data_IF_975154407166
#
_entry.id   IF_975154407166
#
_cell.length_a   1.000
_cell.length_b   1.000
_cell.length_c   1.000
_cell.angle_alpha   90.00
_cell.angle_beta   90.00
_cell.angle_gamma   90.00
#
_symmetry.space_group_name_H-M   'P 1'
#
loop_
_entity.id
_entity.type
_entity.pdbx_description
1 polymer ?
#
# COMPACT_ATOMS: atom_id res chain seq x y z
N UNK A 1 19.38 -11.98 14.49
CA UNK A 1 19.59 -11.22 13.30
C UNK A 1 18.22 -10.55 12.98
N UNK A 2 17.68 -9.86 12.56
CA UNK A 2 16.56 -9.04 12.36
C UNK A 2 15.88 -10.08 11.31
N UNK A 3 14.80 -9.98 11.54
CA UNK A 3 13.21 -11.34 11.00
C UNK A 3 12.56 -10.05 9.98
N UNK A 4 12.03 -10.58 8.66
CA UNK A 4 10.62 -9.99 7.64
C UNK A 4 10.08 -10.15 8.81
N UNK A 5 9.07 -9.22 8.68
CA UNK A 5 7.74 -9.47 9.48
C UNK A 5 7.04 -10.18 8.55
N UNK A 6 6.68 -10.47 7.43
CA UNK A 6 5.71 -11.75 6.53
C UNK A 6 6.27 -12.85 6.48
N UNK A 7 7.56 -13.21 5.97
CA UNK A 7 7.94 -14.01 5.75
C UNK A 7 9.08 -14.87 6.97
N UNK A 8 9.31 -14.42 7.36
CA UNK A 8 9.86 -14.58 8.96
C UNK A 8 11.56 -15.05 8.81
N UNK A 9 12.35 -14.85 7.57
CA UNK A 9 13.12 -14.89 7.19
C UNK A 9 14.38 -14.00 8.02
N UNK A 10 15.13 -14.61 8.08
CA UNK A 10 16.73 -13.37 8.98
C UNK A 10 17.57 -12.89 8.04
N UNK A 11 17.57 -11.66 7.60
CA UNK A 11 17.96 -10.99 7.02
C UNK A 11 18.42 -9.85 6.99
N UNK A 12 20.03 -9.77 7.04
CA UNK A 12 21.15 -8.49 7.98
C UNK A 12 20.61 -7.46 7.01
N UNK A 13 19.93 -7.50 5.42
CA UNK A 13 19.75 -6.03 5.45
C UNK A 13 18.55 -5.96 5.17
N UNK A 14 17.61 -6.15 6.02
CA UNK A 14 15.81 -6.00 5.97
C UNK A 14 15.77 -4.39 6.05
N UNK A 15 14.79 -3.82 5.14
CA UNK A 15 14.47 -2.54 5.00
C UNK A 15 13.60 -2.38 5.93
N UNK A 16 13.46 -1.58 6.87
CA UNK A 16 12.60 -0.51 8.23
C UNK A 16 12.05 0.59 7.43
N UNK A 17 10.36 0.16 7.17
CA UNK A 17 9.69 1.22 6.59
C UNK A 17 8.66 1.66 7.74
N UNK A 18 8.32 2.79 8.43
CA UNK A 18 7.70 3.54 9.13
C UNK A 18 6.28 4.03 8.26
N UNK A 19 5.13 3.75 8.21
CA UNK A 19 3.99 4.70 7.60
C UNK A 19 3.10 4.67 8.57
N UNK A 20 2.34 6.26 8.43
CA UNK A 20 1.10 6.80 9.97
C UNK A 20 1.66 5.59 11.21
N UNK A 21 2.28 5.61 12.24
CA UNK A 21 3.08 5.52 12.89
C UNK A 21 3.53 3.71 13.18
N UNK A 22 2.97 3.26 11.79
CA UNK A 22 3.44 2.19 11.81
C UNK A 22 4.57 1.69 11.15
N UNK A 23 5.83 1.02 11.70
CA UNK A 23 6.85 0.40 11.73
C UNK A 23 7.21 -1.08 11.17
N UNK A 24 6.92 -1.30 9.94
CA UNK A 24 7.50 -2.86 9.55
C UNK A 24 8.77 -3.28 9.31
N UNK A 25 9.71 -4.16 9.49
CA UNK A 25 10.52 -5.06 8.76
C UNK A 25 10.74 -6.06 7.98
N UNK A 26 11.42 -5.67 6.84
CA UNK A 26 10.91 -6.39 5.15
C UNK A 26 12.10 -7.06 5.00
N UNK A 27 12.55 -8.07 4.53
CA UNK A 27 13.39 -8.74 3.69
C UNK A 27 13.45 -8.41 1.87
N UNK A 28 12.34 -7.62 1.11
CA UNK A 28 11.96 -7.44 -0.07
C UNK A 28 11.53 -6.71 0.08
N UNK A 29 11.08 -5.86 -1.09
CA UNK A 29 9.57 -5.04 -1.59
C UNK A 29 8.52 -5.60 -1.34
N UNK A 30 8.63 -6.75 -2.00
CA UNK A 30 7.61 -7.64 -2.06
C UNK A 30 6.81 -7.90 -0.41
N UNK A 31 7.80 -8.07 0.23
CA UNK A 31 7.32 -8.41 1.73
C UNK A 31 6.50 -6.95 2.29
N UNK A 32 7.22 -5.59 1.61
CA UNK A 32 7.22 -4.61 2.50
C UNK A 32 5.40 -4.55 1.41
N UNK A 33 5.19 -4.90 0.65
CA UNK A 33 3.86 -4.25 -0.46
C UNK A 33 2.88 -5.20 0.26
N UNK A 34 3.13 -6.73 0.83
CA UNK A 34 2.20 -7.00 1.12
C UNK A 34 1.62 -7.19 1.92
N UNK A 35 2.28 -6.21 3.44
CA UNK A 35 2.14 -5.98 4.63
C UNK A 35 1.98 -4.30 4.71
N UNK A 36 2.26 -3.45 4.21
CA UNK A 36 1.74 -1.60 4.48
C UNK A 36 1.12 -1.28 2.88
N UNK A 37 0.48 -2.33 2.10
CA UNK A 37 0.95 -1.32 0.88
C UNK A 37 -0.84 -1.36 0.66
N UNK A 38 -1.96 -0.11 0.68
CA UNK A 38 -3.50 0.01 0.37
C UNK A 38 -3.85 -0.86 -0.45
N UNK A 39 -5.14 -1.41 -0.56
CA UNK A 39 -5.67 -2.31 -1.30
C UNK A 39 -6.84 -0.95 -1.83
N UNK A 40 -7.27 -1.14 -3.14
CA UNK A 40 -7.75 -0.50 -3.88
C UNK A 40 -9.30 -0.74 -3.24
N UNK A 41 -10.25 0.33 -2.94
CA UNK A 41 -11.22 -0.36 -1.97
C UNK A 41 -12.79 -1.24 -3.26
N UNK A 42 -12.50 -1.06 -4.50
CA UNK A 42 -13.11 -1.52 -5.39
C UNK A 42 -12.64 -2.73 -6.16
N UNK A 43 -11.98 -2.21 -6.86
CA UNK A 43 -11.20 -4.22 -7.72
C UNK A 43 -10.07 -5.11 -6.48
N UNK A 44 -9.64 -4.42 -5.59
CA UNK A 44 -8.97 -5.51 -4.46
C UNK A 44 -7.12 -4.90 -4.74
N UNK A 45 -7.39 -4.71 -6.26
CA UNK A 45 -5.67 -4.27 -6.57
C UNK A 45 -4.94 -4.02 -5.49
N UNK A 46 -2.97 -4.25 -5.18
CA UNK A 46 -2.68 -3.31 -4.53
C UNK A 46 -2.13 -1.98 -5.18
N UNK A 47 -2.40 -0.79 -4.07
CA UNK A 47 -1.64 0.19 -4.63
C UNK A 47 -0.59 0.83 -4.11
N UNK A 48 0.31 0.37 -5.47
CA UNK A 48 1.98 0.76 -4.89
C UNK A 48 2.08 2.25 -5.31
N UNK A 49 1.61 2.56 -6.17
CA UNK A 49 2.34 4.19 -6.32
C UNK A 49 1.34 5.18 -5.40
N UNK A 50 0.84 6.41 -6.79
CA UNK A 50 0.13 7.19 -6.20
C UNK A 50 -1.37 6.37 -6.86
N UNK A 51 -2.30 6.50 -5.74
CA UNK A 51 -3.71 6.30 -6.02
C UNK A 51 -4.68 7.41 -5.59
N UNK A 52 -5.85 6.69 -5.46
CA UNK A 52 -7.11 7.72 -5.26
C UNK A 52 -7.23 7.38 -3.86
N UNK A 53 -7.52 8.87 -3.41
CA UNK A 53 -7.72 8.68 -1.91
C UNK A 53 -8.98 9.31 -1.86
N UNK A 54 -10.36 9.19 -1.40
CA UNK A 54 -11.50 9.45 -1.73
C UNK A 54 -12.18 9.38 -0.20
N UNK A 55 -12.66 10.33 0.33
CA UNK A 55 -12.93 10.02 1.68
C UNK A 55 -12.08 9.42 3.09
N UNK A 56 -12.39 7.92 3.64
CA UNK A 56 -11.33 7.06 4.51
C UNK A 56 -10.97 6.00 3.13
N UNK A 57 -11.55 6.25 2.03
CA UNK A 57 -10.78 4.71 1.05
C UNK A 57 -9.82 5.09 0.16
N UNK A 58 -9.05 4.31 -0.18
CA UNK A 58 -7.98 4.30 -1.03
C UNK A 58 -8.21 3.22 -2.66
N UNK A 59 -8.16 3.92 -3.54
CA UNK A 59 -8.48 3.67 -4.90
C UNK A 59 -7.75 3.41 -5.96
N UNK A 60 -7.34 2.42 -6.80
CA UNK A 60 -5.88 2.35 -8.04
C UNK A 60 -6.58 3.38 -9.02
N UNK A 61 -7.36 3.88 -8.94
CA UNK A 61 -7.65 4.83 -10.19
C UNK A 61 -8.80 5.34 -10.29
N UNK A 62 -9.05 6.92 -11.02
CA UNK A 62 -10.23 7.75 -10.68
C UNK A 62 -11.29 6.25 -11.63
N UNK A 63 -11.34 5.85 -12.59
CA UNK A 63 -12.39 4.62 -12.54
C UNK A 63 -12.72 3.98 -11.43
N UNK A 64 -12.04 3.28 -10.80
CA UNK A 64 -12.61 2.60 -9.37
C UNK A 64 -13.27 3.24 -8.61
N UNK A 65 -12.85 4.77 -8.03
CA UNK A 65 -13.49 5.66 -6.92
C UNK A 65 -14.93 6.06 -7.81
N UNK A 66 -15.01 6.57 -8.92
CA UNK A 66 -16.01 6.60 -9.43
C UNK A 66 -17.03 5.47 -9.43
N UNK A 67 -16.70 4.08 -9.88
CA UNK A 67 -17.76 2.87 -9.52
C UNK A 67 -18.13 3.09 -8.33
N UNK A 68 -17.47 3.51 -7.24
CA UNK A 68 -17.69 3.36 -6.14
C UNK A 68 -18.66 4.53 -5.70
N UNK A 69 -18.95 5.31 -6.28
CA UNK A 69 -19.69 6.62 -6.00
C UNK A 69 -19.42 7.66 -5.98
N UNK A 70 -17.50 7.96 -6.01
CA UNK A 70 -16.96 9.57 -5.83
C UNK A 70 -16.70 10.06 -7.09
N UNK A 71 -17.37 11.00 -7.37
CA UNK A 71 -17.42 11.69 -8.98
C UNK A 71 -16.20 12.32 -9.27
N UNK A 72 -15.86 13.32 -8.24
CA UNK A 72 -15.09 14.36 -8.11
C UNK A 72 -13.38 14.28 -8.29
N UNK A 73 -13.05 12.94 -8.40
CA UNK A 73 -11.73 12.78 -7.97
C UNK A 73 -10.50 12.75 -9.04
N UNK A 74 -9.71 12.72 -8.90
CA UNK A 74 -8.63 12.56 -10.03
C UNK A 74 -7.43 11.99 -9.48
N UNK A 75 -6.69 11.39 -10.53
CA UNK A 75 -5.23 10.48 -9.81
C UNK A 75 -4.43 11.33 -9.08
N UNK A 76 -3.52 11.08 -8.30
CA UNK A 76 -2.76 11.60 -7.48
C UNK A 76 -1.46 11.71 -8.57
N UNK A 77 -1.54 13.30 -9.18
CA UNK A 77 -0.17 13.48 -9.86
C UNK A 77 0.80 13.05 -8.99
N UNK A 78 1.81 12.38 -9.96
CA UNK A 78 3.27 12.27 -9.01
C UNK A 78 4.09 13.23 -9.20
#
# INVERSE_FOLDING_TARGET
>A
MPKCDVCGNDYDKVMEITQAGRTGKFDSFECAIEAMAPKCAHCGCRVIGHGIEAGDQVFCCAHCARHAGFSDVKDHAA
#
